data_IF_247690518846
#
_entry.id   IF_247690518846
#
_cell.length_a   1.000
_cell.length_b   1.000
_cell.length_c   1.000
_cell.angle_alpha   90.00
_cell.angle_beta   90.00
_cell.angle_gamma   90.00
#
_symmetry.space_group_name_H-M   'P 1'
#
loop_
_entity.id
_entity.type
_entity.pdbx_description
1 polymer ?
#
# COMPACT_ATOMS: atom_id res chain seq x y z
N UNK A 1 -22.96 -18.65 -26.31
CA UNK A 1 -22.13 -19.58 -25.64
C UNK A 1 -23.30 -19.66 -24.15
N UNK A 2 -23.98 -20.43 -23.59
CA UNK A 2 -24.82 -20.18 -22.25
C UNK A 2 -23.72 -20.27 -21.08
N UNK A 3 -23.47 -19.23 -20.46
CA UNK A 3 -22.69 -19.20 -19.07
C UNK A 3 -23.20 -20.55 -18.48
N UNK A 4 -21.62 -21.65 -18.06
CA UNK A 4 -22.18 -22.49 -16.68
C UNK A 4 -22.96 -22.49 -15.68
N UNK A 5 -23.48 -23.21 -15.44
CA UNK A 5 -24.14 -22.76 -13.78
C UNK A 5 -22.98 -21.99 -12.70
N UNK A 6 -22.28 -22.88 -12.97
CA UNK A 6 -20.57 -22.47 -12.10
C UNK A 6 -20.52 -21.14 -12.57
N UNK A 7 -20.39 -20.59 -13.48
CA UNK A 7 -19.78 -19.12 -13.95
C UNK A 7 -20.72 -17.85 -13.45
N UNK A 8 -22.00 -18.31 -13.93
CA UNK A 8 -23.24 -17.70 -13.01
C UNK A 8 -22.83 -17.43 -11.71
N UNK A 9 -22.94 -18.67 -10.78
CA UNK A 9 -22.92 -18.74 -9.13
C UNK A 9 -21.60 -17.72 -8.84
N UNK A 10 -20.41 -18.12 -9.28
CA UNK A 10 -19.38 -17.32 -9.64
C UNK A 10 -19.34 -16.01 -9.63
N UNK A 11 -20.13 -15.17 -10.50
CA UNK A 11 -20.35 -13.99 -11.05
C UNK A 11 -21.37 -13.59 -10.16
N UNK A 12 -22.00 -14.06 -9.34
CA UNK A 12 -23.29 -13.94 -8.64
C UNK A 12 -22.53 -13.67 -7.25
N UNK A 13 -21.42 -14.72 -6.43
CA UNK A 13 -21.13 -14.18 -5.31
C UNK A 13 -19.44 -13.15 -5.20
N UNK A 14 -18.98 -13.09 -6.84
CA UNK A 14 -18.22 -11.94 -6.87
C UNK A 14 -18.93 -10.48 -6.88
N UNK A 15 -20.13 -10.52 -7.48
CA UNK A 15 -20.83 -9.11 -7.00
C UNK A 15 -21.69 -8.77 -5.90
N UNK A 16 -21.62 -9.75 -5.09
CA UNK A 16 -22.20 -10.11 -3.76
C UNK A 16 -20.86 -9.38 -2.58
N UNK A 17 -19.75 -9.90 -2.93
CA UNK A 17 -18.22 -9.25 -2.83
C UNK A 17 -17.70 -8.25 -2.92
N UNK A 18 -18.44 -7.68 -4.14
CA UNK A 18 -18.27 -6.21 -4.27
C UNK A 18 -19.14 -5.01 -3.33
N UNK A 19 -20.62 -5.79 -3.50
CA UNK A 19 -21.51 -5.03 -2.65
C UNK A 19 -21.51 -5.11 -1.00
N UNK A 20 -20.52 -6.07 -0.56
CA UNK A 20 -19.79 -5.99 0.83
C UNK A 20 -19.06 -5.05 0.67
N UNK A 21 -17.91 -5.40 0.50
CA UNK A 21 -16.68 -4.67 0.05
C UNK A 21 -17.36 -2.70 0.32
N UNK A 22 -18.62 -2.28 -0.63
CA UNK A 22 -18.93 -1.03 -0.64
C UNK A 22 -19.79 -0.68 0.57
N UNK A 23 -20.30 -1.47 0.91
CA UNK A 23 -20.90 -1.60 2.44
C UNK A 23 -20.39 -1.89 3.93
N UNK A 24 -18.80 -2.17 3.54
CA UNK A 24 -17.96 -1.99 4.88
C UNK A 24 -18.47 -0.87 6.49
N UNK A 25 -18.72 -0.18 5.55
CA UNK A 25 -19.21 1.12 6.68
C UNK A 25 -20.86 0.72 7.73
N UNK A 26 -21.47 0.00 6.82
CA UNK A 26 -22.39 -0.72 7.81
C UNK A 26 -21.85 -1.78 8.96
N UNK A 27 -20.99 -2.81 8.58
CA UNK A 27 -20.72 -3.47 9.47
C UNK A 27 -19.43 -2.44 10.34
N UNK A 28 -18.94 -1.45 10.34
CA UNK A 28 -18.16 -1.26 11.01
C UNK A 28 -19.25 -0.18 12.37
N UNK A 29 -20.22 0.49 11.40
CA UNK A 29 -21.55 0.68 13.15
C UNK A 29 -21.85 -0.12 13.53
N UNK A 30 -22.07 -1.76 12.96
CA UNK A 30 -22.61 -2.81 14.00
C UNK A 30 -21.58 -3.05 14.92
N UNK A 31 -20.11 -2.96 14.31
CA UNK A 31 -19.20 -3.45 15.47
C UNK A 31 -19.41 -2.45 16.55
N UNK A 32 -19.46 -0.82 16.31
CA UNK A 32 -19.75 -0.08 17.27
C UNK A 32 -20.98 -0.14 18.58
N UNK A 33 -21.95 -0.57 17.61
CA UNK A 33 -23.81 -1.00 17.95
C UNK A 33 -23.36 -2.50 19.13
N UNK A 34 -22.94 -3.13 18.80
CA UNK A 34 -23.03 -4.39 19.45
C UNK A 34 -21.38 -4.67 20.04
N UNK A 35 -21.34 -4.62 20.86
CA UNK A 35 -19.64 -4.58 21.70
C UNK A 35 -19.43 -5.80 21.90
N UNK A 36 -20.34 -6.79 21.95
CA UNK A 36 -19.78 -8.49 22.18
C UNK A 36 -19.45 -9.15 21.55
N UNK A 37 -19.54 -8.77 19.92
CA UNK A 37 -19.52 -9.16 18.36
C UNK A 37 -19.03 -8.41 17.72
N UNK A 38 -18.57 -7.52 18.28
CA UNK A 38 -17.26 -5.95 18.04
C UNK A 38 -16.22 -6.74 17.19
N UNK A 39 -15.42 -7.07 17.38
CA UNK A 39 -14.32 -7.92 16.74
C UNK A 39 -14.91 -8.89 15.15
N UNK A 40 -16.31 -9.38 15.36
CA UNK A 40 -16.72 -9.92 13.90
C UNK A 40 -16.54 -8.74 13.20
N UNK A 41 -17.47 -8.18 13.75
CA UNK A 41 -18.25 -6.95 12.56
C UNK A 41 -17.12 -6.26 11.98
N UNK A 42 -15.72 -5.80 12.71
CA UNK A 42 -14.78 -5.26 12.70
C UNK A 42 -14.04 -6.15 11.67
N UNK A 43 -14.17 -7.58 11.61
CA UNK A 43 -13.30 -7.97 10.59
C UNK A 43 -14.10 -8.15 8.76
N UNK A 44 -15.52 -8.15 9.44
CA UNK A 44 -15.99 -7.94 8.06
C UNK A 44 -16.43 -6.66 7.50
N UNK A 45 -16.01 -6.06 8.17
CA UNK A 45 -15.44 -4.48 7.68
C UNK A 45 -14.02 -3.97 6.93
N UNK A 46 -13.19 -5.53 6.89
CA UNK A 46 -12.12 -5.26 6.50
C UNK A 46 -11.86 -6.13 4.99
N UNK A 47 -11.62 -4.93 3.78
CA UNK A 47 -11.72 -5.25 2.45
C UNK A 47 -10.89 -6.87 1.79
N UNK A 48 -9.79 -7.16 2.75
CA UNK A 48 -9.27 -8.37 2.69
C UNK A 48 -10.14 -9.38 3.15
N UNK A 49 -10.38 -9.36 4.55
CA UNK A 49 -11.31 -10.24 4.82
C UNK A 49 -12.76 -10.59 3.69
N UNK A 50 -13.53 -9.43 3.72
CA UNK A 50 -14.15 -9.67 3.14
C UNK A 50 -14.14 -10.69 1.56
N UNK A 51 -13.05 -10.44 1.07
CA UNK A 51 -12.45 -11.03 -0.33
C UNK A 51 -12.38 -12.97 0.00
N UNK A 52 -11.88 -13.06 1.04
CA UNK A 52 -11.70 -14.52 2.25
C UNK A 52 -12.94 -14.74 2.02
N UNK A 53 -13.66 -14.13 3.14
CA UNK A 53 -14.57 -14.96 3.46
C UNK A 53 -15.99 -15.64 2.04
N UNK A 54 -16.01 -14.58 1.01
CA UNK A 54 -16.47 -14.76 -0.08
C UNK A 54 -16.05 -16.07 -1.01
N UNK A 55 -14.79 -16.00 -1.39
CA UNK A 55 -13.95 -17.28 -1.68
C UNK A 55 -13.76 -18.45 -1.10
N UNK A 56 -13.97 -18.81 0.74
CA UNK A 56 -14.48 -19.99 1.22
C UNK A 56 -16.24 -19.83 0.52
N UNK A 57 -16.83 -19.05 0.79
CA UNK A 57 -18.30 -19.70 0.11
C UNK A 57 -18.31 -20.30 -1.47
N UNK A 58 -17.86 -19.05 -2.18
CA UNK A 58 -17.24 -19.89 -3.62
C UNK A 58 -16.76 -21.28 -3.36
N UNK A 59 -15.54 -21.80 -2.73
CA UNK A 59 -15.30 -22.89 -2.48
C UNK A 59 -16.34 -24.19 -2.44
N UNK A 60 -17.05 -23.71 -0.73
CA UNK A 60 -17.85 -24.79 -0.56
C UNK A 60 -19.05 -24.74 -1.35
N UNK A 61 -19.55 -24.05 -2.28
CA UNK A 61 -21.19 -24.15 -3.17
C UNK A 61 -20.10 -24.45 -4.39
N UNK A 62 -18.97 -24.82 -5.08
CA UNK A 62 -18.13 -25.04 -5.84
C UNK A 62 -18.27 -27.08 -5.45
N UNK A 63 -17.39 -27.25 -3.90
CA UNK A 63 -17.52 -28.43 -3.42
C UNK A 63 -18.68 -29.22 -3.44
N UNK A 64 -19.93 -28.21 -3.17
CA UNK A 64 -21.13 -29.36 -3.37
C UNK A 64 -21.94 -29.46 -4.49
N UNK A 65 -21.34 -28.77 -5.64
CA UNK A 65 -21.97 -28.69 -6.88
C UNK A 65 -21.13 -30.19 -7.65
N UNK A 66 -20.06 -29.64 -7.81
CA UNK A 66 -18.81 -30.56 -8.33
C UNK A 66 -18.25 -31.70 -7.48
N UNK A 67 -18.60 -31.41 -6.76
CA UNK A 67 -17.46 -32.83 -5.83
C UNK A 67 -15.73 -32.07 -5.69
N UNK A 68 -15.44 -32.90 -4.66
CA UNK A 68 -14.26 -32.93 -4.14
C UNK A 68 -13.01 -32.47 -5.00
N UNK A 69 -12.59 -33.76 -5.89
CA UNK A 69 -12.11 -33.49 -7.25
C UNK A 69 -11.92 -32.42 -8.26
N UNK A 70 -13.08 -32.52 -8.74
CA UNK A 70 -13.10 -31.34 -9.46
C UNK A 70 -12.76 -30.19 -8.79
N UNK A 71 -13.21 -29.45 -7.86
CA UNK A 71 -12.88 -28.45 -6.64
C UNK A 71 -11.73 -28.33 -6.64
N UNK A 72 -10.55 -29.50 -5.98
CA UNK A 72 -9.23 -29.66 -5.96
C UNK A 72 -8.35 -29.09 -7.37
N UNK A 73 -8.91 -29.87 -8.30
CA UNK A 73 -8.24 -30.00 -9.89
C UNK A 73 -8.59 -28.28 -10.20
N UNK A 74 -9.52 -27.45 -10.16
CA UNK A 74 -10.08 -26.05 -10.30
C UNK A 74 -9.28 -25.16 -9.78
N UNK A 75 -8.69 -25.58 -8.45
CA UNK A 75 -7.75 -24.61 -7.27
C UNK A 75 -6.50 -24.74 -7.54
N UNK A 76 -5.62 -25.97 -8.40
CA UNK A 76 -4.67 -26.44 -8.34
C UNK A 76 -3.68 -26.16 -9.63
N UNK A 77 -5.35 -25.90 -10.85
CA UNK A 77 -5.09 -24.80 -12.25
C UNK A 77 -4.87 -23.35 -12.07
N UNK A 78 -5.15 -22.68 -11.00
CA UNK A 78 -4.73 -21.21 -10.45
C UNK A 78 -3.56 -20.78 -10.28
N UNK A 79 -3.16 -20.04 -10.97
CA UNK A 79 -1.99 -19.04 -10.49
C UNK A 79 -2.31 -18.29 -8.91
N UNK A 80 -1.73 -18.67 -7.88
CA UNK A 80 -1.62 -17.72 -6.74
C UNK A 80 -0.29 -16.67 -6.46
N UNK A 81 0.88 -17.21 -7.19
CA UNK A 81 1.69 -15.99 -7.19
C UNK A 81 1.58 -14.63 -7.27
N UNK A 82 1.11 -14.29 -8.01
CA UNK A 82 0.87 -12.68 -7.87
C UNK A 82 0.25 -12.23 -6.39
N UNK A 83 -1.22 -12.49 -6.21
CA UNK A 83 -1.87 -12.46 -5.19
C UNK A 83 -0.90 -12.70 -3.77
N UNK A 84 -0.21 -13.58 -3.69
CA UNK A 84 0.77 -14.19 -2.49
C UNK A 84 2.01 -12.92 -2.47
N UNK A 85 2.32 -12.44 -3.82
CA UNK A 85 3.34 -11.65 -3.76
C UNK A 85 2.60 -10.44 -3.70
N UNK A 86 1.80 -10.01 -3.87
CA UNK A 86 1.22 -8.69 -3.67
C UNK A 86 0.94 -8.50 -2.28
N UNK A 87 0.45 -9.30 -1.33
CA UNK A 87 0.68 -9.79 -0.08
C UNK A 87 1.63 -9.64 0.84
N UNK A 88 2.38 -10.52 0.63
CA UNK A 88 4.02 -10.31 0.90
C UNK A 88 4.45 -8.80 1.26
N UNK A 89 4.69 -8.84 -0.44
CA UNK A 89 5.63 -7.12 -0.57
C UNK A 89 4.82 -5.94 0.04
N UNK A 90 3.71 -6.10 0.73
CA UNK A 90 3.15 -4.69 1.10
C UNK A 90 3.17 -4.95 2.51
N UNK A 91 3.10 -6.82 3.41
CA UNK A 91 3.47 -6.26 4.89
C UNK A 91 5.07 -5.87 4.86
N UNK A 92 6.19 -6.74 4.30
CA UNK A 92 7.16 -6.39 4.31
C UNK A 92 7.95 -4.79 4.28
N UNK A 93 7.31 -3.69 3.26
CA UNK A 93 7.28 -2.79 2.72
C UNK A 93 6.84 -2.02 3.53
N UNK A 94 5.48 -2.39 4.29
CA UNK A 94 4.89 -1.50 5.46
C UNK A 94 4.92 -1.57 6.85
N UNK A 95 6.73 -2.35 7.27
CA UNK A 95 6.80 -2.60 8.05
C UNK A 95 7.98 -1.37 8.93
N UNK A 96 8.09 -0.93 10.01
CA UNK A 96 8.72 0.10 10.84
C UNK A 96 9.37 0.44 10.48
N UNK A 97 10.71 -0.39 9.82
CA UNK A 97 12.53 -0.30 9.19
C UNK A 97 11.91 0.75 8.07
N UNK A 98 11.29 0.04 7.77
CA UNK A 98 10.94 0.51 5.77
C UNK A 98 10.18 1.84 6.06
N UNK A 99 9.45 1.92 6.99
CA UNK A 99 8.81 3.47 6.73
C UNK A 99 9.89 4.26 7.65
N UNK A 100 10.70 3.74 8.50
CA UNK A 100 11.39 4.65 9.05
C UNK A 100 12.83 5.17 8.25
N UNK A 101 13.29 4.72 7.29
CA UNK A 101 13.83 4.80 6.01
C UNK A 101 13.20 5.74 5.43
N UNK A 102 12.28 5.43 5.05
CA UNK A 102 11.27 6.45 3.82
C UNK A 102 11.53 7.77 4.74
N UNK A 103 10.99 8.18 6.04
CA UNK A 103 11.34 8.79 6.46
C UNK A 103 12.28 10.21 6.67
N UNK A 104 13.44 9.31 7.47
CA UNK A 104 14.83 9.78 7.60
C UNK A 104 15.31 9.55 5.44
N UNK A 105 14.83 9.49 4.23
CA UNK A 105 15.06 9.58 3.26
C UNK A 105 14.51 11.40 3.21
N UNK A 106 13.45 11.45 3.35
CA UNK A 106 12.62 12.42 3.06
C UNK A 106 12.93 13.58 3.83
N UNK A 107 14.06 13.69 5.22
CA UNK A 107 14.39 14.46 5.88
C UNK A 107 15.69 14.81 5.49
N UNK A 108 16.26 13.99 4.97
CA UNK A 108 17.76 14.14 4.24
C UNK A 108 17.45 15.17 3.07
N UNK A 109 16.57 15.00 2.28
CA UNK A 109 16.53 15.16 1.25
C UNK A 109 15.67 16.20 1.12
N UNK A 110 15.27 16.48 1.88
CA UNK A 110 14.21 18.36 2.52
C UNK A 110 15.55 19.65 2.77
N UNK A 111 16.51 18.35 3.77
CA UNK A 111 17.93 19.67 4.07
C UNK A 111 18.65 20.01 2.76
N UNK A 112 18.40 19.44 1.66
CA UNK A 112 19.24 19.73 0.59
C UNK A 112 19.08 20.82 -0.40
N UNK A 113 17.44 21.19 -0.07
CA UNK A 113 17.23 22.77 -0.19
C UNK A 113 17.34 23.36 0.18
N UNK A 114 18.24 24.65 -0.09
CA UNK A 114 18.42 25.87 0.31
C UNK A 114 17.05 26.93 0.20
N UNK A 115 15.89 26.57 0.99
CA UNK A 115 14.84 27.06 0.66
C UNK A 115 14.20 26.90 2.56
N UNK A 116 13.27 27.59 2.94
CA UNK A 116 12.44 27.64 4.10
C UNK A 116 11.88 26.19 4.91
N UNK A 117 12.80 25.69 5.90
CA UNK A 117 12.45 24.27 5.78
C UNK A 117 11.05 23.49 6.10
N UNK A 118 9.92 24.29 6.39
CA UNK A 118 8.50 23.91 6.18
C UNK A 118 8.06 23.94 5.10
N UNK A 119 8.40 24.82 3.95
CA UNK A 119 8.28 24.54 2.23
C UNK A 119 8.65 23.32 2.17
N UNK A 120 10.05 23.01 2.23
CA UNK A 120 11.05 22.16 1.81
C UNK A 120 10.57 20.63 2.17
N UNK A 121 9.87 20.58 3.07
CA UNK A 121 9.58 19.80 4.18
C UNK A 121 8.14 19.04 3.34
N UNK A 122 7.20 20.41 3.13
CA UNK A 122 6.17 20.04 2.22
C UNK A 122 6.17 19.40 1.09
N UNK A 123 7.03 20.30 0.47
CA UNK A 123 7.32 19.89 -1.43
C UNK A 123 7.48 18.32 -1.41
N UNK A 124 8.84 18.06 -0.64
CA UNK A 124 9.57 16.65 -0.97
C UNK A 124 8.56 15.41 -0.33
N UNK A 125 7.30 16.09 0.45
CA UNK A 125 6.20 14.91 1.23
C UNK A 125 5.59 15.05 0.27
N UNK A 126 4.81 16.54 -0.37
CA UNK A 126 3.81 15.70 -1.35
C UNK A 126 4.63 15.19 -3.32
N UNK A 127 5.62 15.51 -3.22
CA UNK A 127 6.64 14.67 -4.32
C UNK A 127 7.31 13.69 -4.25
N UNK A 128 8.00 13.81 -3.39
CA UNK A 128 9.38 12.21 -3.30
C UNK A 128 8.20 11.30 -2.39
N UNK A 129 7.20 11.37 -1.32
CA UNK A 129 6.80 9.90 -0.73
C UNK A 129 5.90 9.65 -1.94
N UNK A 130 4.83 10.41 -2.67
CA UNK A 130 4.19 9.35 -4.05
C UNK A 130 4.85 8.74 -4.75
N UNK A 131 6.29 9.30 -5.60
CA UNK A 131 6.92 8.28 -6.06
C UNK A 131 7.53 7.12 -5.16
N UNK A 132 8.44 7.53 -4.14
CA UNK A 132 8.66 6.23 -2.94
C UNK A 132 7.03 4.73 -3.25
N UNK A 133 5.94 5.42 -3.06
CA UNK A 133 4.90 4.48 -3.24
C UNK A 133 5.34 3.48 -4.46
N UNK A 134 6.11 3.46 -4.97
CA UNK A 134 6.08 2.53 -5.81
C UNK A 134 6.96 1.86 -5.51
N UNK A 135 7.83 1.85 -4.53
CA UNK A 135 8.74 1.01 -4.00
C UNK A 135 7.98 0.38 -2.73
N UNK A 136 7.84 1.40 -2.35
CA UNK A 136 7.31 0.83 -0.79
C UNK A 136 5.37 0.29 -0.81
N UNK A 137 4.45 0.27 -1.88
CA UNK A 137 3.37 0.45 -1.77
C UNK A 137 2.60 1.42 -1.68
N UNK A 138 1.39 1.91 -2.21
CA UNK A 138 0.57 3.02 -2.22
C UNK A 138 0.13 3.28 -0.79
N UNK A 139 -0.64 2.21 -0.22
CA UNK A 139 -1.20 1.88 1.15
C UNK A 139 0.20 2.77 2.13
N UNK A 140 1.33 2.46 1.79
CA UNK A 140 2.40 2.59 2.81
C UNK A 140 2.72 4.09 2.50
N UNK A 141 3.06 4.43 1.31
CA UNK A 141 3.10 5.45 1.00
C UNK A 141 1.82 6.55 1.45
N UNK A 142 0.89 6.55 1.32
CA UNK A 142 0.00 7.15 2.27
C UNK A 142 -0.22 7.28 3.48
N UNK A 143 0.27 6.75 4.49
CA UNK A 143 0.25 6.48 5.76
C UNK A 143 1.54 7.19 6.27
N UNK A 144 2.62 7.13 5.42
CA UNK A 144 4.17 7.63 5.35
C UNK A 144 3.22 9.68 4.86
N UNK A 145 2.88 9.68 4.33
CA UNK A 145 2.35 10.94 3.91
C UNK A 145 1.68 11.63 4.82
N UNK A 146 0.71 10.84 5.17
CA UNK A 146 -0.64 11.57 6.27
C UNK A 146 0.50 11.52 7.58
N UNK A 147 1.26 10.71 8.07
CA UNK A 147 1.74 11.20 9.30
C UNK A 147 2.56 12.31 9.19
N UNK A 148 3.12 12.45 8.21
CA UNK A 148 4.42 13.72 8.07
C UNK A 148 3.44 14.91 8.01
N UNK A 149 2.32 14.82 7.13
CA UNK A 149 1.12 15.69 6.82
C UNK A 149 0.46 16.25 8.01
N UNK A 150 0.04 14.81 9.04
CA UNK A 150 -0.46 15.17 10.34
C UNK A 150 0.48 16.04 11.86
N UNK A 151 1.62 15.77 11.65
CA UNK A 151 2.39 16.16 13.07
C UNK A 151 2.94 17.47 12.51
N UNK A 152 3.11 17.95 11.25
CA UNK A 152 3.90 19.34 10.93
C UNK A 152 2.85 20.22 10.69
N UNK A 153 1.77 20.06 9.65
CA UNK A 153 0.44 20.97 8.88
C UNK A 153 -0.69 20.53 9.08
N UNK A 154 -1.31 19.44 9.79
CA UNK A 154 -2.97 19.33 10.39
C UNK A 154 -2.75 20.06 11.73
N UNK A 155 -2.21 19.45 12.30
CA UNK A 155 -1.96 19.82 14.14
C UNK A 155 -1.53 21.37 14.08
N UNK A 156 -1.20 22.41 13.03
CA UNK A 156 -1.21 23.31 13.25
C UNK A 156 -2.46 24.69 12.84
N UNK A 157 -2.43 25.94 12.51
CA UNK A 157 -4.27 26.21 11.95
C UNK A 157 -4.10 26.79 10.77
N UNK A 158 -4.01 25.75 10.18
CA UNK A 158 -3.39 26.12 8.19
C UNK A 158 -5.18 26.09 8.03
N UNK A 159 -5.30 26.92 6.66
CA UNK A 159 -6.85 26.88 6.20
C UNK A 159 -7.32 26.12 5.90
N UNK A 160 -8.90 25.59 5.75
CA UNK A 160 -9.10 24.47 5.43
C UNK A 160 -9.57 24.32 3.96
N UNK A 161 -9.05 25.38 3.21
CA UNK A 161 -9.16 24.95 1.76
C UNK A 161 -7.57 24.55 1.57
N UNK A 162 -6.31 24.88 2.28
CA UNK A 162 -5.26 24.28 2.55
C UNK A 162 -5.72 22.54 2.32
N UNK A 163 -5.87 22.39 3.80
CA UNK A 163 -6.11 20.99 3.86
C UNK A 163 -7.18 19.99 3.14
N UNK A 164 -7.93 20.58 2.24
CA UNK A 164 -8.12 19.64 1.35
C UNK A 164 -7.54 19.43 0.03
N UNK A 165 -6.48 20.48 -0.57
CA UNK A 165 -5.88 20.77 -1.84
C UNK A 165 -4.49 19.37 -0.91
N UNK A 166 -4.04 19.37 -0.01
CA UNK A 166 -2.91 18.60 0.81
C UNK A 166 -3.39 17.46 0.07
N UNK A 167 -4.89 16.92 0.88
CA UNK A 167 -5.69 15.54 0.77
C UNK A 167 -5.84 15.29 -1.02
N UNK A 168 -6.36 16.24 -1.28
CA UNK A 168 -6.79 15.77 -2.81
C UNK A 168 -4.98 15.54 -3.88
N UNK A 169 -3.89 16.38 -3.91
CA UNK A 169 -3.33 16.31 -4.88
C UNK A 169 -2.33 15.14 -3.94
N UNK A 170 -2.30 15.08 -2.37
CA UNK A 170 -1.07 13.83 -2.50
C UNK A 170 -1.83 12.61 -2.93
N UNK A 171 -3.31 11.85 -2.91
CA UNK A 171 -3.92 10.73 -3.30
C UNK A 171 -3.71 10.85 -4.69
N UNK A 172 -3.87 12.25 -5.51
CA UNK A 172 -3.28 12.02 -7.11
C UNK A 172 -1.76 11.58 -7.16
N UNK A 173 -1.22 11.82 -6.33
CA UNK A 173 0.32 12.14 -6.63
C UNK A 173 0.43 10.96 -6.39
N UNK A 174 -0.06 9.96 -5.05
CA UNK A 174 0.34 8.49 -5.02
C UNK A 174 -0.09 7.90 -5.87
N UNK A 175 -1.11 7.79 -6.38
CA UNK A 175 -1.87 7.23 -7.98
C UNK A 175 -1.18 6.92 -8.87
N UNK A 176 -0.67 8.56 -9.51
CA UNK A 176 0.29 8.82 -10.38
C UNK A 176 1.92 8.09 -9.90
N UNK A 177 2.18 8.26 -8.86
CA UNK A 177 3.61 7.63 -8.34
C UNK A 177 3.51 5.99 -8.09
N UNK A 178 2.63 5.41 -8.38
CA UNK A 178 2.57 4.11 -8.55
C UNK A 178 2.77 3.31 -10.23
N UNK A 179 3.39 4.24 -10.52
CA UNK A 179 3.47 4.02 -12.14
C UNK A 179 4.58 4.02 -12.59
N UNK A 180 5.55 3.82 -11.40
CA UNK A 180 7.23 4.12 -11.53
C UNK A 180 7.80 2.90 -12.25
N UNK A 181 6.95 1.49 -11.06
CA UNK A 181 7.53 0.21 -11.23
C UNK A 181 6.37 -0.74 -11.20
N UNK A 182 6.73 -1.67 -12.05
CA UNK A 182 5.51 -2.83 -12.41
C UNK A 182 4.95 -3.62 -10.73
N UNK A 183 5.57 -3.41 -10.06
CA UNK A 183 5.29 -4.34 -8.41
C UNK A 183 4.62 -3.23 -7.72
N UNK A 184 4.57 -1.86 -7.66
CA UNK A 184 4.08 -0.66 -7.01
C UNK A 184 2.16 -0.78 -7.32
N UNK A 185 1.47 -1.17 -7.99
CA UNK A 185 0.32 -1.25 -8.34
C UNK A 185 -0.08 -2.53 -8.75
N UNK A 186 -0.98 -3.09 -7.85
CA UNK A 186 -1.44 -4.45 -8.14
C UNK A 186 -2.05 -4.73 -10.07
N UNK A 187 -2.91 -3.65 -10.66
CA UNK A 187 -3.50 -3.66 -11.82
C UNK A 187 -2.27 -3.73 -13.16
N UNK A 188 -1.35 -3.02 -12.46
CA UNK A 188 0.05 -2.81 -13.70
C UNK A 188 1.16 -4.59 -13.33
N UNK A 189 1.03 -4.93 -11.96
CA UNK A 189 1.58 -6.48 -11.90
C UNK A 189 0.74 -7.39 -13.27
N UNK A 190 -0.38 -6.93 -12.17
CA UNK A 190 -1.40 -8.16 -13.27
C UNK A 190 -1.64 -7.96 -14.60
N UNK A 191 -1.16 -7.32 -15.48
CA UNK A 191 -0.66 -6.55 -16.79
C UNK A 191 0.29 -6.82 -17.64
N UNK A 192 1.16 -6.86 -16.33
CA UNK A 192 2.70 -6.53 -16.76
C UNK A 192 3.18 -7.60 -18.44
N UNK A 193 2.97 -9.08 -17.57
CA UNK A 193 3.71 -10.44 -18.33
C UNK A 193 2.63 -10.21 -19.87
N UNK A 194 1.76 -9.76 -19.54
CA UNK A 194 0.89 -9.91 -20.92
C UNK A 194 1.54 -8.31 -21.79
N UNK A 195 1.86 -7.11 -21.02
CA UNK A 195 2.06 -6.68 -22.09
C UNK A 195 3.72 -5.90 -21.89
N UNK A 196 4.81 -7.54 -21.32
CA UNK A 196 5.69 -6.69 -21.49
C UNK A 196 6.33 -5.50 -21.01
N UNK A 197 5.46 -5.13 -19.18
CA UNK A 197 5.90 -4.08 -18.87
C UNK A 197 6.87 -4.16 -17.44
N UNK A 198 8.29 -4.36 -18.49
CA UNK A 198 9.28 -5.01 -17.31
C UNK A 198 9.80 -3.18 -16.41
N UNK A 199 10.69 -3.80 -15.57
CA UNK A 199 11.14 -2.26 -14.82
C UNK A 199 11.48 -1.29 -15.74
N UNK A 200 12.34 -2.09 -16.58
CA UNK A 200 12.87 -1.45 -17.78
C UNK A 200 12.18 -0.26 -18.64
N UNK A 201 11.07 -0.90 -18.95
CA UNK A 201 10.00 -0.88 -20.11
C UNK A 201 9.03 0.35 -18.98
N UNK A 202 8.74 0.22 -17.71
CA UNK A 202 8.02 1.57 -16.70
C UNK A 202 8.73 2.60 -16.82
N UNK A 203 9.93 2.57 -16.18
CA UNK A 203 11.07 3.36 -15.76
C UNK A 203 11.11 4.66 -17.57
N UNK A 204 11.62 3.91 -18.41
CA UNK A 204 11.75 4.55 -19.57
C UNK A 204 10.59 5.14 -20.10
N UNK A 205 9.53 4.72 -20.43
CA UNK A 205 8.39 4.68 -21.06
C UNK A 205 7.24 6.29 -19.54
N UNK A 206 6.78 5.59 -18.55
CA UNK A 206 5.97 6.49 -17.86
C UNK A 206 6.97 7.09 -16.70
N UNK A 207 8.03 6.73 -16.18
CA UNK A 207 8.70 7.17 -15.11
C UNK A 207 8.84 8.54 -14.98
N UNK A 208 9.56 8.88 -16.46
CA UNK A 208 9.71 10.79 -16.32
C UNK A 208 8.31 11.54 -16.78
N UNK A 209 7.41 10.71 -17.18
CA UNK A 209 6.16 11.53 -17.13
C UNK A 209 5.55 11.95 -15.75
N UNK A 210 5.71 10.06 -15.28
CA UNK A 210 5.41 10.40 -13.51
C UNK A 210 6.03 11.32 -12.32
N UNK A 211 7.17 10.90 -12.67
CA UNK A 211 8.02 12.13 -11.83
C UNK A 211 7.47 13.74 -12.41
N UNK A 212 7.49 14.22 -13.46
CA UNK A 212 7.16 15.42 -14.03
C UNK A 212 5.44 15.86 -13.37
N UNK A 213 4.64 15.27 -13.70
CA UNK A 213 3.15 14.98 -12.90
C UNK A 213 3.14 15.39 -11.39
N UNK A 214 3.83 14.41 -10.71
CA UNK A 214 4.23 14.50 -9.46
C UNK A 214 4.59 15.53 -9.04
N UNK A 215 6.06 16.09 -9.71
CA UNK A 215 6.61 17.27 -9.15
C UNK A 215 6.33 18.68 -9.57
N UNK A 216 5.36 18.68 -11.06
CA UNK A 216 4.39 19.67 -10.95
C UNK A 216 3.68 19.81 -9.98
N UNK A 217 2.15 18.64 -10.04
CA UNK A 217 1.21 19.01 -9.20
C UNK A 217 1.92 19.45 -7.80
N UNK A 218 3.06 19.06 -6.84
CA UNK A 218 3.66 19.68 -5.89
C UNK A 218 4.28 20.79 -5.58
N UNK A 219 4.76 21.29 -6.84
CA UNK A 219 5.48 22.70 -7.00
C UNK A 219 4.34 23.33 -6.99
N UNK A 220 3.36 23.33 -7.97
CA UNK A 220 2.34 24.06 -7.60
C UNK A 220 1.16 24.69 -6.45
N UNK A 221 1.05 23.43 -5.82
CA UNK A 221 0.61 23.52 -4.84
C UNK A 221 1.60 24.51 -3.45
N UNK A 222 2.44 24.04 -3.94
CA UNK A 222 3.53 24.73 -2.91
C UNK A 222 3.63 26.41 -2.98
N UNK A 223 3.72 26.31 -4.46
CA UNK A 223 3.26 27.91 -4.65
C UNK A 223 2.54 28.53 -4.23
N UNK A 224 0.75 27.92 -4.23
CA UNK A 224 -0.15 28.56 -3.60
C UNK A 224 -0.48 29.15 -2.50
N UNK A 225 0.24 28.18 -1.29
CA UNK A 225 0.17 27.90 -0.41
C UNK A 225 1.38 28.80 0.12
N UNK A 226 2.74 28.96 0.03
CA UNK A 226 3.47 29.32 0.05
C UNK A 226 3.75 30.27 1.38
N UNK A 227 3.05 31.62 1.26
CA UNK A 227 2.54 32.34 2.35
C UNK A 227 2.00 31.49 4.04
N UNK A 228 1.17 30.60 3.75
CA UNK A 228 0.67 29.65 4.41
C UNK A 228 2.03 28.94 5.38
N UNK A 229 2.45 27.98 4.23
CA UNK A 229 3.89 27.44 5.14
C UNK A 229 4.86 28.10 5.58
N UNK A 230 5.33 29.48 4.96
CA UNK A 230 6.58 30.26 5.13
C UNK A 230 6.28 30.86 6.63
N UNK A 231 4.99 30.84 7.39
CA UNK A 231 4.30 30.99 8.60
C UNK A 231 4.65 29.72 9.76
N UNK A 232 4.86 28.86 8.97
CA UNK A 232 5.03 27.60 10.21
C UNK A 232 6.13 27.72 10.77
N UNK A 233 6.05 27.41 12.52
CA UNK A 233 7.35 26.63 12.66
C UNK A 233 7.90 25.67 12.03
N UNK A 234 9.73 25.89 12.24
CA UNK A 234 10.58 24.88 11.44
C UNK A 234 10.06 23.13 12.44
N UNK A 235 9.90 22.21 11.46
CA UNK A 235 9.32 20.98 12.03
C UNK A 235 10.65 20.18 12.83
N UNK A 236 9.81 19.71 14.31
CA UNK A 236 10.80 18.92 14.83
C UNK A 236 10.28 17.51 14.59
N UNK A 237 11.23 16.67 13.90
CA UNK A 237 11.15 15.45 13.74
C UNK A 237 11.94 14.87 14.16
N UNK A 238 11.50 13.93 15.39
CA UNK A 238 11.75 12.97 15.69
C UNK A 238 13.06 11.93 15.17
N UNK A 239 13.93 11.77 15.68
CA UNK A 239 15.02 10.57 14.84
C UNK A 239 14.61 9.42 15.15
N UNK A 240 14.68 8.77 13.68
CA UNK A 240 14.07 6.71 14.29
C UNK A 240 15.16 6.35 15.17
N UNK A 241 14.56 5.55 15.86
CA UNK A 241 15.25 4.80 16.38
C UNK A 241 15.45 3.00 15.52
N UNK A 242 15.39 2.61 14.78
CA UNK A 242 15.55 1.43 14.13
C UNK A 242 17.03 1.45 13.90
N UNK A 243 17.16 0.19 14.43
CA UNK A 243 18.84 -0.13 14.31
C UNK A 243 19.33 -0.30 12.93
N UNK A 244 20.26 0.36 12.05
CA UNK A 244 20.64 -0.14 11.16
C UNK A 244 21.10 -1.44 10.49
N UNK A 245 21.12 -2.35 11.26
CA UNK A 245 21.22 -3.60 10.86
C UNK A 245 20.19 -4.64 10.77
N UNK A 246 18.91 -3.78 11.76
CA UNK A 246 17.47 -4.15 10.98
C UNK A 246 16.81 -3.92 10.23
N UNK A 247 17.33 -2.70 9.64
CA UNK A 247 17.06 -2.00 8.52
C UNK A 247 17.20 -2.48 7.23
N UNK A 248 18.69 -2.70 7.26
CA UNK A 248 19.27 -3.53 6.21
C UNK A 248 19.12 -5.21 5.88
N UNK A 249 18.81 -5.59 7.16
CA UNK A 249 17.84 -6.90 7.01
C UNK A 249 16.38 -7.25 6.19
N UNK A 250 15.73 -5.92 6.43
CA UNK A 250 14.25 -6.01 5.76
C UNK A 250 14.20 -5.71 4.33
N UNK A 251 15.33 -4.38 4.23
CA UNK A 251 15.36 -4.20 2.70
C UNK A 251 15.91 -5.07 1.82
N UNK A 252 17.04 -6.24 2.38
CA UNK A 252 17.43 -7.60 1.83
C UNK A 252 16.40 -8.74 1.51
N UNK A 253 14.97 -8.63 2.38
CA UNK A 253 14.48 -9.72 2.21
C UNK A 253 13.40 -8.90 1.63
N UNK A 254 12.75 -7.69 1.30
CA UNK A 254 12.57 -6.99 0.37
C UNK A 254 12.64 -7.55 -0.89
N UNK A 255 13.67 -6.94 -1.38
CA UNK A 255 14.50 -7.16 -2.68
C UNK A 255 14.60 -8.86 -3.00
N UNK A 256 14.53 -9.65 -2.25
CA UNK A 256 15.07 -11.54 -2.04
C UNK A 256 13.57 -11.63 -2.41
N UNK A 257 12.27 -11.49 -2.33
CA UNK A 257 10.82 -11.05 -2.25
C UNK A 257 10.66 -10.90 -3.86
N UNK A 258 11.22 -10.06 -4.45
CA UNK A 258 11.16 -9.26 -5.93
C UNK A 258 12.00 -10.04 -6.35
N UNK A 259 12.83 -10.52 -6.47
CA UNK A 259 13.76 -11.15 -7.40
C UNK A 259 13.32 -13.02 -7.55
N UNK A 260 13.02 -13.12 -6.42
CA UNK A 260 12.31 -14.74 -6.51
C UNK A 260 11.08 -15.21 -6.70
N UNK A 261 10.44 -13.93 -6.94
CA UNK A 261 8.89 -14.27 -7.25
C UNK A 261 8.20 -14.89 -7.82
N UNK A 262 9.41 -15.85 -8.68
CA UNK A 262 8.42 -17.04 -9.72
C UNK A 262 9.38 -18.23 -9.23
N UNK A 263 10.04 -18.17 -7.97
CA UNK A 263 9.99 -19.54 -7.41
C UNK A 263 9.52 -19.71 -5.59
N UNK A 264 8.20 -20.14 -5.83
CA UNK A 264 7.36 -20.10 -4.64
C UNK A 264 7.70 -20.78 -3.34
N UNK A 265 9.17 -21.48 -3.10
CA UNK A 265 10.00 -22.33 -2.19
C UNK A 265 11.14 -21.10 -1.62
N UNK A 266 11.18 -20.82 -2.74
CA UNK A 266 12.80 -19.69 -1.98
C UNK A 266 11.41 -18.33 -1.58
N UNK A 267 10.53 -17.76 -2.22
CA UNK A 267 9.80 -16.69 -2.13
C UNK A 267 9.33 -16.98 -0.60
N UNK A 268 8.58 -17.88 -0.81
CA UNK A 268 8.04 -18.23 1.03
C UNK A 268 8.85 -18.34 2.11
N UNK A 269 10.47 -19.23 1.59
CA UNK A 269 11.22 -18.96 2.56
C UNK A 269 11.88 -17.65 2.87
N UNK A 270 11.53 -16.76 2.31
CA UNK A 270 12.23 -15.29 2.62
C UNK A 270 11.40 -14.65 3.28
N UNK A 271 9.63 -14.86 2.98
CA UNK A 271 9.17 -14.16 4.03
C UNK A 271 8.90 -14.68 5.38
N UNK A 272 8.89 -16.04 5.49
CA UNK A 272 9.11 -16.98 6.76
C UNK A 272 10.26 -16.31 7.27
N UNK A 273 11.22 -16.08 7.30
CA UNK A 273 12.86 -15.52 7.64
C UNK A 273 12.30 -14.06 8.19
N UNK A 274 11.82 -13.32 7.00
CA UNK A 274 11.28 -11.82 7.58
C UNK A 274 9.80 -11.87 8.28
N UNK A 275 9.04 -13.04 8.90
CA UNK A 275 8.64 -13.23 10.22
C UNK A 275 9.43 -13.47 11.02
N UNK A 276 10.43 -14.51 11.06
CA UNK A 276 11.18 -15.00 12.17
C UNK A 276 11.75 -13.65 13.12
N UNK A 277 12.03 -12.46 12.08
CA UNK A 277 12.76 -11.20 12.49
C UNK A 277 12.04 -10.09 12.73
N UNK A 278 11.16 -10.29 12.28
CA UNK A 278 9.97 -8.83 12.81
C UNK A 278 9.16 -9.68 14.17
N UNK A 279 9.02 -11.04 14.34
CA UNK A 279 8.58 -11.11 15.97
C UNK A 279 9.64 -11.58 16.67
N UNK A 280 10.93 -11.92 16.44
CA UNK A 280 12.00 -11.72 17.40
C UNK A 280 12.67 -10.37 17.78
N UNK A 281 12.20 -9.19 16.78
CA UNK A 281 12.82 -7.82 17.16
C UNK A 281 11.33 -7.13 17.14
N UNK A 282 10.64 -7.51 17.97
CA UNK A 282 9.31 -7.06 18.01
C UNK A 282 8.80 -5.54 18.44
N UNK A 283 9.96 -5.00 19.36
CA UNK A 283 10.37 -3.59 19.73
C UNK A 283 10.67 -2.80 18.30
N UNK A 284 11.05 -3.14 17.59
CA UNK A 284 11.29 -2.57 15.88
C UNK A 284 10.20 -2.62 15.00
N UNK A 285 9.34 -3.37 15.38
CA UNK A 285 8.13 -3.31 14.50
C UNK A 285 6.79 -2.71 15.07
N UNK A 286 5.81 -2.50 13.74
CA UNK A 286 4.60 -1.73 14.45
C UNK A 286 3.64 -3.22 14.74
N UNK A 287 2.75 -3.27 14.88
CA UNK A 287 1.46 -4.21 14.80
C UNK A 287 1.48 -4.65 12.99
N UNK A 288 1.77 -5.89 12.51
CA UNK A 288 1.63 -6.32 10.99
C UNK A 288 0.55 -6.00 11.04
N UNK A 289 0.20 -5.66 9.81
CA UNK A 289 -1.29 -5.47 9.39
C UNK A 289 -1.37 -7.40 8.40
N UNK A 290 -2.21 -8.18 9.62
CA UNK A 290 -2.34 -9.41 9.73
C UNK A 290 -3.94 -10.09 9.50
#
# INVERSE_FOLDING_TARGET
MSASLIQLIASIIFAVAILHTFSVKFFKKLAHKYPRHEKIFDMLGEVEIVFGFWAIALILIFFSLSGKNETLSYLNNQSYVEPIFVFVIMIIAASKPVLDFSLTSVRAISRLLPIHKSLSLFFITISFVPLLGSFITEPAAMTLGALLLKDHFYSKNISNKFKYAIIGTLFVNVSIGGTLTPFAAPPILMVASKWNWDLTFMITTFGWRTALAVFTNSLILTLIFKKELANLEEPNIQPSETPLFILLLHLILLIGVIIFVHDLILFLGIFLIFLGIANSYSQYQNKLII
#
